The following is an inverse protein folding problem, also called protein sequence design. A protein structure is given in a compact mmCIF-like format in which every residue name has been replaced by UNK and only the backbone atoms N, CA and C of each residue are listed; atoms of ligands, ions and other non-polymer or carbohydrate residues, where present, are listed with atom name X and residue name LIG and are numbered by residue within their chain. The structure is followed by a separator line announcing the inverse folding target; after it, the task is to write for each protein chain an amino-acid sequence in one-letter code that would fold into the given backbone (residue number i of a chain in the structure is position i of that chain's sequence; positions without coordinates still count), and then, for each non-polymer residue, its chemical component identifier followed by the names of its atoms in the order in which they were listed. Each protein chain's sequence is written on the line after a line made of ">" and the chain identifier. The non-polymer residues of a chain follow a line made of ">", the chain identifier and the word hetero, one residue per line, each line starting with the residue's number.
data_IF_586424395460
#
_entry.id   IF_586424395460
#
_cell.length_a   1.000
_cell.length_b   1.000
_cell.length_c   1.000
_cell.angle_alpha   90.00
_cell.angle_beta   90.00
_cell.angle_gamma   90.00
#
_symmetry.space_group_name_H-M   'P 1'
#
loop_
_entity.id
_entity.type
_entity.pdbx_description
1 polymer ?
#
# COMPACT_ATOMS: atom_id res chain seq x y z
N UNK A 1 -31.86 5.50 -3.09
CA UNK A 1 -31.71 5.44 -1.77
C UNK A 1 -30.89 7.07 -1.35
N UNK A 2 -31.55 7.87 -0.43
CA UNK A 2 -30.76 9.08 -0.19
C UNK A 2 -29.84 8.19 1.10
N UNK A 3 -28.52 8.19 0.66
CA UNK A 3 -27.41 8.29 1.75
C UNK A 3 -27.18 8.99 2.62
N UNK A 4 -27.81 8.88 4.10
CA UNK A 4 -28.01 9.65 4.94
C UNK A 4 -26.51 9.30 6.05
N UNK A 5 -25.40 11.12 5.60
CA UNK A 5 -24.06 10.91 6.26
C UNK A 5 -24.45 11.83 7.50
N UNK A 6 -23.65 11.64 8.37
CA UNK A 6 -23.21 12.32 9.51
C UNK A 6 -22.27 13.30 9.70
N UNK A 7 -21.47 13.36 8.39
CA UNK A 7 -20.68 14.52 8.25
C UNK A 7 -20.42 14.92 7.05
N UNK A 8 -20.71 16.21 6.34
CA UNK A 8 -20.07 16.80 5.00
C UNK A 8 -19.11 15.87 4.29
N UNK A 9 -18.28 15.84 5.05
CA UNK A 9 -16.70 15.01 4.59
C UNK A 9 -16.66 13.59 4.59
N UNK A 10 -18.05 13.61 4.95
CA UNK A 10 -17.85 11.44 4.74
C UNK A 10 -18.84 11.38 3.52
N UNK A 11 -18.33 12.31 2.62
CA UNK A 11 -19.50 12.24 1.10
C UNK A 11 -19.20 10.32 0.57
N UNK A 12 -20.17 10.24 -0.01
CA UNK A 12 -20.19 8.56 -0.96
C UNK A 12 -20.80 8.49 -1.99
N UNK A 13 -20.60 7.53 -2.44
CA UNK A 13 -21.59 6.82 -3.43
C UNK A 13 -21.75 5.36 -3.35
N UNK A 14 -22.83 4.87 -3.70
CA UNK A 14 -22.60 3.24 -4.13
C UNK A 14 -21.48 2.90 -4.83
N UNK A 15 -20.80 1.58 -4.25
CA UNK A 15 -19.61 0.91 -5.58
C UNK A 15 -20.05 0.60 -7.19
N UNK A 16 -20.78 0.01 -7.26
CA UNK A 16 -21.84 -0.20 -8.41
C UNK A 16 -22.96 0.99 -9.21
N UNK A 17 -22.66 2.03 -8.60
CA UNK A 17 -23.52 3.55 -9.18
C UNK A 17 -22.40 3.56 -10.31
N UNK A 18 -22.63 4.34 -11.00
CA UNK A 18 -21.94 5.46 -12.02
C UNK A 18 -20.78 6.30 -11.49
N UNK A 19 -21.06 6.69 -10.55
CA UNK A 19 -20.06 8.00 -10.04
C UNK A 19 -19.00 6.75 -9.48
N UNK A 20 -19.94 6.00 -8.03
CA UNK A 20 -18.61 4.77 -7.77
C UNK A 20 -18.07 4.63 -8.59
N UNK A 21 -18.23 3.68 -9.99
CA UNK A 21 -17.37 3.32 -10.89
C UNK A 21 -16.24 4.22 -11.56
N UNK A 22 -16.72 4.97 -12.01
CA UNK A 22 -15.82 6.34 -12.26
C UNK A 22 -14.69 6.74 -11.39
N UNK A 23 -15.30 7.13 -10.23
CA UNK A 23 -14.17 7.39 -8.62
C UNK A 23 -12.95 6.37 -8.52
N UNK A 24 -13.50 5.29 -8.90
CA UNK A 24 -12.81 3.98 -8.69
C UNK A 24 -11.66 3.61 -10.24
N UNK A 25 -12.20 3.68 -10.86
CA UNK A 25 -11.31 4.20 -12.39
C UNK A 25 -10.40 5.23 -12.52
N UNK A 26 -10.64 6.84 -11.82
CA UNK A 26 -9.76 7.16 -11.63
C UNK A 26 -9.30 7.18 -10.59
N UNK A 27 -9.13 6.78 -9.46
CA UNK A 27 -8.82 6.35 -8.08
C UNK A 27 -7.29 5.71 -8.71
N UNK A 28 -7.68 4.79 -9.95
CA UNK A 28 -6.88 3.13 -10.09
C UNK A 28 -5.48 4.18 -10.93
N UNK A 29 -6.26 5.08 -12.05
CA UNK A 29 -5.21 6.02 -12.72
C UNK A 29 -4.38 6.83 -11.75
N UNK A 30 -4.82 7.53 -10.98
CA UNK A 30 -3.78 8.12 -10.20
C UNK A 30 -2.77 7.18 -9.00
N UNK A 31 -3.44 6.46 -8.67
CA UNK A 31 -2.44 5.00 -8.47
C UNK A 31 -0.96 4.74 -8.85
N UNK A 32 -1.79 4.35 -10.80
CA UNK A 32 -1.01 4.63 -11.58
C UNK A 32 0.51 5.09 -11.65
N UNK A 33 -0.16 6.50 -11.85
CA UNK A 33 0.22 7.83 -12.03
C UNK A 33 1.52 7.62 -10.58
N UNK A 34 1.05 7.73 -9.52
CA UNK A 34 1.96 7.22 -8.21
C UNK A 34 2.81 6.26 -8.59
N UNK A 35 3.03 5.42 -8.62
CA UNK A 35 3.87 4.24 -8.87
C UNK A 35 4.84 4.43 -10.24
N UNK A 36 4.25 5.06 -11.48
CA UNK A 36 5.30 5.66 -12.38
C UNK A 36 5.86 6.60 -11.95
N UNK A 37 5.54 7.21 -10.84
CA UNK A 37 6.47 8.84 -10.45
C UNK A 37 7.45 8.04 -9.27
N UNK A 38 7.25 7.15 -8.49
CA UNK A 38 8.37 6.63 -7.66
C UNK A 38 9.43 5.54 -8.76
N UNK A 39 8.60 4.78 -9.19
CA UNK A 39 9.83 4.29 -10.55
C UNK A 39 10.87 5.37 -11.09
N UNK A 40 10.04 6.81 -11.61
CA UNK A 40 11.50 7.56 -12.15
C UNK A 40 12.17 7.91 -10.79
N UNK A 41 11.83 8.49 -9.75
CA UNK A 41 12.43 8.82 -8.62
C UNK A 41 13.42 7.87 -8.35
N UNK A 42 13.45 6.60 -8.16
CA UNK A 42 13.73 5.23 -8.21
C UNK A 42 15.15 5.23 -9.03
N UNK A 43 14.77 5.66 -10.43
CA UNK A 43 16.02 5.39 -11.71
C UNK A 43 16.62 6.86 -11.23
N UNK A 44 16.39 8.16 -11.24
CA UNK A 44 17.23 9.18 -10.36
C UNK A 44 18.13 8.77 -9.26
N UNK A 45 17.46 8.39 -8.52
CA UNK A 45 18.36 7.95 -6.92
C UNK A 45 19.69 6.91 -7.63
N UNK A 46 19.26 5.96 -8.18
CA UNK A 46 20.65 5.29 -8.78
C UNK A 46 21.48 5.87 -9.80
N UNK A 47 20.73 6.88 -10.71
CA UNK A 47 21.77 7.69 -10.98
C UNK A 47 22.54 8.64 -10.79
N UNK A 48 22.30 9.55 -9.31
CA UNK A 48 22.80 9.81 -8.66
C UNK A 48 23.72 9.36 -7.45
N UNK A 49 23.65 7.87 -7.37
CA UNK A 49 24.57 7.15 -6.75
C UNK A 49 25.57 6.56 -7.74
N UNK A 50 25.04 6.17 -8.53
CA UNK A 50 26.34 5.72 -10.03
C UNK A 50 27.24 6.64 -10.26
N UNK A 51 26.82 7.82 -10.23
CA UNK A 51 27.81 9.34 -10.29
C UNK A 51 28.27 9.59 -8.77
N UNK A 52 28.07 9.37 -8.12
CA UNK A 52 29.46 9.68 -6.37
C UNK A 52 30.08 8.96 -6.47
N UNK A 53 29.56 7.50 -6.37
CA UNK A 53 30.40 6.12 -6.12
C UNK A 53 31.45 5.92 -7.62
N UNK A 54 31.35 6.59 -8.47
CA UNK A 54 31.71 6.19 -9.79
C UNK A 54 31.56 4.51 -10.14
N UNK A 55 30.52 3.96 -9.76
CA UNK A 55 30.05 2.89 -9.92
C UNK A 55 28.43 2.72 -10.57
N UNK A 56 28.69 1.28 -10.87
CA UNK A 56 27.00 0.98 -11.69
C UNK A 56 26.32 0.68 -10.65
N UNK A 57 24.97 1.05 -10.75
CA UNK A 57 23.74 1.05 -9.78
C UNK A 57 23.57 -0.99 -9.28
N UNK A 58 23.84 -1.28 -10.47
CA UNK A 58 23.71 -3.03 -10.63
C UNK A 58 25.18 -3.42 -9.43
N UNK A 59 25.73 -2.63 -9.79
CA UNK A 59 27.23 -2.81 -9.10
C UNK A 59 27.24 -3.05 -7.50
N UNK A 60 26.17 -1.67 -7.44
CA UNK A 60 25.58 -1.44 -5.83
C UNK A 60 24.87 -2.09 -5.42
N UNK A 61 24.26 -3.28 -5.84
CA UNK A 61 23.04 -3.89 -5.92
C UNK A 61 21.54 -3.24 -5.25
N UNK A 62 21.55 -1.65 -5.69
CA UNK A 62 20.58 -0.79 -5.69
C UNK A 62 18.95 -1.43 -5.70
N UNK A 63 19.05 -2.54 -5.28
CA UNK A 63 17.52 -3.35 -5.73
C UNK A 63 16.03 -2.38 -4.77
N UNK A 64 15.26 -2.86 -5.59
CA UNK A 64 14.00 -2.25 -4.61
C UNK A 64 13.33 -3.34 -3.87
N UNK A 65 13.32 -2.85 -2.51
CA UNK A 65 12.79 -4.44 -1.81
C UNK A 65 11.38 -4.44 -1.68
N UNK A 66 10.76 -3.11 -1.72
CA UNK A 66 9.13 -3.29 -1.98
C UNK A 66 8.76 -1.49 -2.30
N UNK A 67 7.43 -1.51 -2.40
CA UNK A 67 6.52 -0.31 -2.49
C UNK A 67 5.24 -0.68 -2.21
N UNK A 68 4.95 0.24 -1.61
CA UNK A 68 3.74 0.15 -0.70
C UNK A 68 2.30 1.21 -0.46
N UNK A 69 0.94 1.47 -1.22
CA UNK A 69 0.54 2.45 -1.21
C UNK A 69 -0.39 2.65 0.51
N UNK A 70 -0.34 3.86 1.02
CA UNK A 70 -0.89 4.21 2.61
C UNK A 70 -2.44 5.00 1.97
N UNK A 71 -2.77 5.49 0.84
CA UNK A 71 -3.93 6.26 0.64
C UNK A 71 -4.00 5.21 -0.66
N UNK A 72 -5.34 3.85 -0.63
CA UNK A 72 -5.69 3.34 -1.20
C UNK A 72 -7.22 2.67 -1.60
N UNK A 73 -7.92 2.60 -1.54
CA UNK A 73 -9.35 1.65 -1.83
C UNK A 73 -8.67 0.38 -2.97
N UNK A 74 -8.43 -1.27 -2.32
CA UNK A 74 -8.36 -2.04 -2.87
C UNK A 74 -9.95 -3.46 -2.30
N UNK A 75 -10.30 -4.12 -3.78
CA UNK A 75 -10.95 -5.17 -3.54
C UNK A 75 -10.17 -6.44 -3.28
N UNK A 76 -11.15 -6.66 -1.97
CA UNK A 76 -9.95 -8.14 -1.31
C UNK A 76 -10.78 -8.74 -1.00
N UNK A 77 -10.40 -10.24 -0.44
CA UNK A 77 -11.57 -11.46 0.09
C UNK A 77 -11.00 -11.12 1.69
N UNK A 78 -11.78 -11.03 2.33
CA UNK A 78 -11.44 -11.16 3.70
C UNK A 78 -12.63 -11.82 4.57
N UNK A 79 -12.15 -12.61 5.73
CA UNK A 79 -13.12 -13.40 6.10
C UNK A 79 -14.24 -12.27 7.33
N UNK A 80 -15.45 -12.55 6.65
CA UNK A 80 -16.39 -11.69 7.92
C UNK A 80 -17.14 -12.54 8.56
N UNK A 81 -17.59 -12.51 10.40
CA UNK A 81 -18.36 -13.59 10.50
C UNK A 81 -18.40 -15.07 9.96
N UNK A 82 -17.06 -15.43 10.04
CA UNK A 82 -16.79 -16.95 9.86
C UNK A 82 -16.83 -17.35 8.07
N UNK A 83 -17.27 -15.67 7.12
CA UNK A 83 -17.51 -16.08 5.60
C UNK A 83 -16.88 -15.26 4.62
N UNK A 84 -16.13 -15.42 3.68
CA UNK A 84 -15.53 -14.90 3.06
C UNK A 84 -15.94 -14.19 2.25
N UNK A 85 -15.86 -12.95 2.15
CA UNK A 85 -16.30 -11.77 1.36
C UNK A 85 -15.69 -10.97 0.52
N UNK A 86 -15.92 -10.35 -0.49
CA UNK A 86 -15.30 -9.18 -1.38
C UNK A 86 -15.31 -8.13 -0.68
N UNK A 87 -14.51 -7.72 0.17
CA UNK A 87 -14.67 -6.08 0.21
C UNK A 87 -14.16 -5.04 -0.75
N UNK A 88 -14.70 -3.91 -0.57
CA UNK A 88 -13.68 -2.37 -1.02
C UNK A 88 -13.03 -2.36 0.47
N UNK A 89 -11.54 -2.44 0.46
CA UNK A 89 -11.13 -1.96 1.64
C UNK A 89 -10.09 -0.43 1.60
N UNK A 90 -10.93 0.82 2.31
CA UNK A 90 -10.66 2.05 2.51
C UNK A 90 -9.04 2.09 3.01
N UNK A 91 -8.10 2.70 2.93
CA UNK A 91 -6.91 2.69 3.35
C UNK A 91 -6.42 4.19 3.20
N UNK A 92 -6.95 5.03 4.45
CA UNK A 92 -6.28 6.71 4.50
C UNK A 92 -5.16 6.74 5.33
N UNK A 93 -3.99 6.30 5.64
CA UNK A 93 -2.85 6.73 6.16
C UNK A 93 -2.86 5.62 6.98
N UNK A 94 -3.07 4.12 6.10
CA UNK A 94 -2.74 2.89 6.38
C UNK A 94 -2.14 2.16 5.77
N UNK A 95 -1.49 0.91 5.56
CA UNK A 95 -0.33 0.07 4.72
C UNK A 95 -0.82 -1.56 4.60
N UNK A 96 -1.31 -1.48 3.69
CA UNK A 96 -1.69 -3.50 3.61
C UNK A 96 -0.39 -3.96 4.31
N UNK A 97 -1.15 -4.94 4.91
CA UNK A 97 0.61 -6.17 5.48
C UNK A 97 -0.04 -7.64 5.54
N UNK A 98 -0.18 -8.31 3.94
CA UNK A 98 -0.52 -9.76 4.25
C UNK A 98 0.50 -10.49 4.87
N UNK A 99 -0.39 -11.65 5.81
CA UNK A 99 0.78 -12.29 5.96
C UNK A 99 1.51 -13.60 5.50
N UNK A 100 2.89 -13.99 5.55
CA UNK A 100 2.96 -15.40 5.20
C UNK A 100 1.96 -16.14 4.52
N UNK A 101 3.00 -16.45 3.42
CA UNK A 101 1.91 -17.43 2.23
C UNK A 101 1.32 -16.92 1.41
N UNK A 102 0.46 -15.37 1.32
CA UNK A 102 -0.84 -14.64 1.05
C UNK A 102 0.02 -14.76 -0.44
N UNK A 103 -1.08 -15.45 -1.65
CA UNK A 103 -0.48 -15.24 -2.98
C UNK A 103 -0.48 -14.22 -3.67
N UNK A 104 -0.65 -13.09 -2.87
CA UNK A 104 -0.17 -11.48 -3.56
C UNK A 104 1.34 -10.77 -3.04
N UNK A 105 1.48 -11.37 -2.61
CA UNK A 105 3.58 -11.42 -2.00
C UNK A 105 4.00 -11.98 -2.90
N UNK A 106 5.26 -11.44 -3.49
CA UNK A 106 6.40 -11.52 -3.78
C UNK A 106 7.28 -13.12 -3.40
N UNK A 107 7.63 -13.71 -4.03
CA UNK A 107 7.94 -15.35 -3.89
C UNK A 107 8.54 -14.71 -2.84
N UNK A 108 9.95 -13.94 -3.35
CA UNK A 108 11.29 -13.81 -1.96
C UNK A 108 10.61 -13.06 -0.76
N UNK A 109 9.17 -12.70 -0.22
CA UNK A 109 8.72 -12.68 0.62
C UNK A 109 7.92 -13.49 1.32
N UNK A 110 7.33 -14.76 0.91
CA UNK A 110 6.31 -15.77 0.92
C UNK A 110 6.40 -16.10 2.31
N UNK A 111 7.30 -16.61 2.80
CA UNK A 111 7.48 -17.10 4.07
C UNK A 111 7.53 -16.23 5.12
N UNK A 112 8.11 -15.04 4.77
CA UNK A 112 8.39 -13.70 6.00
C UNK A 112 6.95 -13.01 5.91
N UNK A 113 6.12 -12.78 5.21
CA UNK A 113 4.94 -11.92 5.01
C UNK A 113 5.36 -10.94 4.21
N UNK A 114 4.31 -9.62 4.12
CA UNK A 114 4.22 -8.68 3.05
C UNK A 114 5.44 -7.67 3.45
N UNK A 115 6.47 -6.82 3.19
CA UNK A 115 6.84 -6.23 3.72
C UNK A 115 6.43 -4.68 3.92
N UNK A 116 6.56 -4.43 4.62
CA UNK A 116 5.44 -2.99 5.39
C UNK A 116 6.70 -2.23 5.65
N UNK A 117 6.89 -0.66 4.96
CA UNK A 117 7.47 0.65 4.69
C UNK A 117 6.93 1.32 6.06
N UNK A 118 7.76 1.68 7.43
CA UNK A 118 6.93 2.51 7.86
C UNK A 118 8.06 4.20 8.08
N UNK A 119 7.45 5.16 7.30
CA UNK A 119 8.27 6.50 7.30
C UNK A 119 8.31 7.11 8.50
N UNK A 120 9.50 7.63 9.14
CA UNK A 120 9.39 8.43 9.73
C UNK A 120 9.41 9.98 9.53
N UNK A 121 9.50 10.91 9.88
CA UNK A 121 9.86 12.48 9.62
C UNK A 121 11.31 12.57 9.41
N UNK A 122 11.30 13.96 8.43
CA UNK A 122 12.47 13.79 8.44
C UNK A 122 13.62 14.22 9.78
N UNK A 123 14.78 13.31 9.68
CA UNK A 123 15.64 12.74 10.48
C UNK A 123 15.14 12.51 11.78
N UNK A 124 13.81 11.46 11.82
CA UNK A 124 13.77 10.65 12.93
C UNK A 124 13.68 9.07 12.05
N UNK A 125 13.64 8.48 13.35
CA UNK A 125 13.93 6.36 12.47
C UNK A 125 12.53 6.31 11.46
N UNK A 126 13.06 5.15 10.70
CA UNK A 126 12.02 4.60 10.37
C UNK A 126 11.88 3.29 10.50
N UNK A 127 10.76 2.12 10.27
CA UNK A 127 11.15 0.88 10.16
C UNK A 127 10.17 0.13 8.96
N UNK A 128 10.96 -1.13 9.00
CA UNK A 128 10.45 -2.27 8.35
C UNK A 128 9.47 -2.96 9.09
N UNK A 129 8.49 -3.41 8.34
CA UNK A 129 7.80 -4.72 9.46
C UNK A 129 7.46 -5.84 8.37
N UNK A 130 6.99 -7.18 8.64
CA UNK A 130 6.14 -7.49 8.00
C UNK A 130 4.49 -7.85 8.23
N UNK A 131 3.97 -8.25 7.48
CA UNK A 131 2.59 -8.65 7.55
C UNK A 131 2.08 -9.83 8.22
N UNK A 132 1.29 -10.17 8.85
CA UNK A 132 0.97 -11.20 10.08
C UNK A 132 -0.32 -11.94 9.72
N UNK A 133 -0.69 -12.68 10.43
CA UNK A 133 -2.19 -13.91 10.31
C UNK A 133 -2.78 -12.91 11.46
N UNK A 134 -2.06 -12.47 12.20
CA UNK A 134 -2.89 -11.42 13.25
C UNK A 134 -3.97 -10.42 12.27
N UNK A 135 -2.80 -9.37 11.84
CA UNK A 135 -3.31 -8.99 11.56
C UNK A 135 -4.42 -8.63 10.20
N UNK A 136 -4.39 -9.96 9.18
CA UNK A 136 -4.95 -10.58 8.58
C UNK A 136 -6.65 -10.54 8.90
N UNK A 137 -6.53 -11.03 10.36
CA UNK A 137 -7.93 -11.78 10.96
C UNK A 137 -8.27 -10.05 11.62
N UNK A 138 -7.94 -9.22 12.22
CA UNK A 138 -8.01 -8.28 13.36
C UNK A 138 -8.18 -6.99 12.51
N UNK A 139 -7.36 -6.66 10.97
CA UNK A 139 -7.35 -5.29 10.67
C UNK A 139 -7.80 -5.22 8.66
N UNK A 140 -8.05 -6.74 8.63
CA UNK A 140 -8.41 -6.78 7.28
C UNK A 140 -6.85 -6.80 6.43
N UNK A 141 -5.94 -7.26 7.21
CA UNK A 141 -4.44 -7.28 6.52
C UNK A 141 -3.73 -5.90 6.61
N UNK A 142 -4.02 -5.18 7.20
CA UNK A 142 -3.55 -3.50 7.29
C UNK A 142 -2.69 -3.22 8.59
N UNK A 143 -2.14 -2.44 8.91
CA UNK A 143 -0.98 -1.80 9.83
C UNK A 143 -0.94 -0.43 9.49
N UNK A 144 -0.55 0.34 10.34
CA UNK A 144 0.10 1.65 10.51
C UNK A 144 1.22 2.07 9.14
N UNK A 145 1.14 3.27 8.64
CA UNK A 145 2.39 3.85 7.39
C UNK A 145 3.36 4.90 7.70
N UNK A 146 3.04 5.64 9.28
CA UNK A 146 3.95 6.57 10.01
C UNK A 146 4.83 6.03 10.94
N UNK A 147 5.55 6.41 11.80
CA UNK A 147 6.04 6.30 13.06
C UNK A 147 6.07 7.67 13.32
N UNK A 148 5.10 7.98 13.37
CA UNK A 148 5.16 9.63 14.44
C UNK A 148 5.04 9.89 15.63
N UNK A 149 6.23 9.96 16.28
CA UNK A 149 6.71 10.26 17.36
C UNK A 149 6.06 11.74 17.73
#
# INVERSE_FOLDING_TARGET
>A
EKIRLNDRQLSCALINSPEGKDYLKAMAAAANFAWVNRSSMTFLARQAFSKVFNCAADDLDMNTVYDVSHNIAKVEEHEVDGKIRTLLVHRKGSTRAFPPNHPLIPIDYQLIGQPVLIGGTMGTCSYVLTGTEKGMIETFGSTCHGAVI
#
